data_IF_673356436622
#
_entry.id   IF_673356436622
#
_cell.length_a   1.000
_cell.length_b   1.000
_cell.length_c   1.000
_cell.angle_alpha   90.00
_cell.angle_beta   90.00
_cell.angle_gamma   90.00
#
_symmetry.space_group_name_H-M   'P 1'
#
loop_
_entity.id
_entity.type
_entity.pdbx_description
1 polymer ?
#
# COMPACT_ATOMS: atom_id res chain seq x y z
N UNK A 1 4.84 9.02 -7.08
CA UNK A 1 5.33 8.20 -6.92
C UNK A 1 5.03 7.18 -5.77
N UNK A 2 4.46 5.87 -5.33
CA UNK A 2 4.86 5.55 -4.13
C UNK A 2 5.16 4.17 -3.98
N UNK A 3 5.74 3.32 -3.34
CA UNK A 3 6.22 2.03 -3.42
C UNK A 3 5.23 1.77 -2.17
N UNK A 4 5.18 0.73 -2.02
CA UNK A 4 4.05 -0.20 -1.23
C UNK A 4 4.61 -1.76 -1.00
N UNK A 5 4.89 -1.98 0.35
CA UNK A 5 5.75 -3.42 0.67
C UNK A 5 5.08 -4.11 1.89
N UNK A 6 4.55 -4.97 1.67
CA UNK A 6 3.57 -5.95 2.71
C UNK A 6 4.52 -7.28 3.22
N UNK A 7 5.05 -7.41 4.29
CA UNK A 7 5.68 -9.06 4.10
C UNK A 7 4.87 -9.69 5.27
N UNK A 8 4.48 -10.94 5.03
CA UNK A 8 4.00 -12.17 6.05
C UNK A 8 5.57 -12.73 6.74
N UNK A 9 5.03 -12.39 8.13
CA UNK A 9 6.11 -13.25 9.10
C UNK A 9 4.96 -14.28 9.63
N UNK A 10 5.76 -15.50 9.40
CA UNK A 10 5.18 -16.59 9.98
C UNK A 10 4.88 -16.27 11.57
N UNK A 11 3.77 -16.40 12.66
CA UNK A 11 3.98 -17.00 13.73
C UNK A 11 4.20 -15.09 14.70
N UNK A 12 4.19 -14.44 14.12
CA UNK A 12 4.78 -13.01 14.25
C UNK A 12 4.07 -11.92 13.27
N UNK A 13 4.52 -10.60 14.46
CA UNK A 13 3.56 -9.57 13.06
C UNK A 13 4.05 -9.44 11.86
N UNK A 14 3.21 -9.26 11.01
CA UNK A 14 3.23 -9.16 9.87
C UNK A 14 3.78 -7.32 9.33
N UNK A 15 5.15 -6.91 9.08
CA UNK A 15 5.54 -5.64 8.69
C UNK A 15 4.92 -5.12 7.27
N UNK A 16 4.65 -3.74 7.05
CA UNK A 16 4.19 -3.22 6.17
C UNK A 16 4.89 -2.02 6.10
N UNK A 17 5.32 -1.33 4.72
CA UNK A 17 5.66 -0.18 4.62
C UNK A 17 5.61 0.57 3.38
N UNK A 18 5.33 2.04 3.45
CA UNK A 18 5.01 2.85 2.25
C UNK A 18 6.15 4.01 2.23
N UNK A 19 6.39 3.82 0.84
CA UNK A 19 7.49 5.14 0.82
C UNK A 19 6.78 6.42 -0.67
N UNK A 20 6.78 7.67 -0.29
CA UNK A 20 6.05 8.21 -1.21
C UNK A 20 7.04 9.12 -1.60
N UNK A 21 7.37 9.41 -3.44
CA UNK A 21 8.41 10.08 -4.06
C UNK A 21 7.79 11.22 -4.86
N UNK A 22 8.28 12.40 -4.61
CA UNK A 22 7.45 13.32 -5.73
C UNK A 22 8.26 14.30 -6.06
N UNK A 23 9.08 14.28 -7.73
CA UNK A 23 10.21 14.81 -8.23
C UNK A 23 11.22 14.29 -7.90
N UNK A 24 11.61 13.21 -7.70
CA UNK A 24 12.98 12.36 -7.38
C UNK A 24 12.99 12.52 -5.84
N UNK A 25 12.45 13.39 -4.70
CA UNK A 25 12.70 13.71 -3.15
C UNK A 25 11.80 13.13 -2.51
N UNK A 26 12.13 11.93 -1.45
CA UNK A 26 11.27 11.36 -0.89
C UNK A 26 10.56 12.33 -0.13
N UNK A 27 8.95 12.29 -0.06
CA UNK A 27 7.96 13.39 0.74
C UNK A 27 7.86 12.36 1.84
N UNK A 28 7.07 11.61 2.29
CA UNK A 28 6.74 9.93 3.30
C UNK A 28 7.50 9.15 3.50
N UNK A 29 7.87 9.01 4.37
CA UNK A 29 7.75 7.18 4.15
C UNK A 29 7.21 6.84 5.99
N UNK A 30 6.40 5.98 5.95
CA UNK A 30 5.62 4.77 7.15
C UNK A 30 6.14 3.68 7.16
N UNK A 31 5.87 2.73 8.23
CA UNK A 31 6.01 1.66 8.00
C UNK A 31 5.31 1.17 10.27
N UNK A 32 4.90 0.06 10.09
CA UNK A 32 4.03 -0.23 11.17
C UNK A 32 4.32 -2.03 11.07
N UNK A 33 3.69 -2.27 12.25
CA UNK A 33 3.42 -3.69 12.15
C UNK A 33 1.52 -4.00 12.33
N UNK A 34 1.19 -5.00 11.81
CA UNK A 34 -0.13 -5.79 11.38
C UNK A 34 -0.24 -7.06 12.67
N UNK A 35 -1.23 -7.08 12.96
CA UNK A 35 -1.26 -8.38 13.68
C UNK A 35 -0.98 -9.76 12.68
N UNK A 36 -0.88 -10.87 13.64
CA UNK A 36 -0.51 -11.98 12.79
C UNK A 36 -1.54 -12.41 11.52
N UNK A 37 -0.99 -12.21 10.80
CA UNK A 37 -1.53 -12.64 9.32
C UNK A 37 -1.09 -13.34 8.15
N UNK A 38 -1.63 -14.30 7.91
CA UNK A 38 -0.94 -15.79 7.10
C UNK A 38 -1.18 -15.23 5.48
N UNK A 39 -1.72 -13.83 4.92
CA UNK A 39 -2.08 -13.80 3.87
C UNK A 39 -1.36 -12.56 3.58
N UNK A 40 -0.30 -12.72 2.82
CA UNK A 40 0.24 -11.76 2.08
C UNK A 40 -0.60 -10.59 0.95
N UNK A 41 -1.69 -10.93 0.30
CA UNK A 41 -2.70 -10.09 -0.08
C UNK A 41 -3.54 -9.09 0.59
N UNK A 42 -3.56 -9.80 2.07
CA UNK A 42 -3.90 -8.90 3.27
C UNK A 42 -3.06 -7.97 3.40
N UNK A 43 -1.46 -8.08 3.96
CA UNK A 43 -0.49 -6.90 4.35
C UNK A 43 -0.67 -6.25 3.02
N UNK A 44 -0.73 -6.56 1.74
CA UNK A 44 -0.60 -5.32 0.21
C UNK A 44 -1.71 -4.55 0.55
N UNK A 45 -3.26 -5.08 0.42
CA UNK A 45 -4.67 -3.96 0.98
C UNK A 45 -4.10 -3.21 1.99
N UNK A 46 -3.93 -3.89 2.99
CA UNK A 46 -3.42 -3.04 4.49
C UNK A 46 -2.70 -1.85 4.27
N UNK A 47 -1.10 -2.02 3.43
CA UNK A 47 -0.50 -0.97 2.82
C UNK A 47 -0.94 -0.12 2.22
N UNK A 48 -1.62 -0.52 0.84
CA UNK A 48 -2.26 0.32 0.05
C UNK A 48 -3.57 1.50 0.85
N UNK A 49 -4.12 0.34 1.87
CA UNK A 49 -5.28 1.36 2.43
C UNK A 49 -4.36 2.33 3.16
N UNK A 50 -3.67 2.24 3.66
CA UNK A 50 -2.40 3.47 4.68
C UNK A 50 -2.08 3.95 3.83
N UNK A 51 -1.47 4.15 2.21
CA UNK A 51 -1.27 4.76 1.07
C UNK A 51 -2.77 5.81 1.44
N UNK A 52 -3.71 5.25 0.80
CA UNK A 52 -5.14 5.86 0.30
C UNK A 52 -5.82 6.32 1.48
N UNK A 53 -5.44 6.56 2.83
CA UNK A 53 -5.43 7.28 4.17
C UNK A 53 -5.13 8.70 3.77
N UNK A 54 -3.48 8.46 3.74
CA UNK A 54 -2.54 9.28 3.81
C UNK A 54 -3.16 10.10 2.76
N UNK A 55 -2.95 9.64 1.27
CA UNK A 55 -3.38 10.80 -0.02
C UNK A 55 -4.57 11.53 0.36
N UNK A 56 -5.56 10.96 1.23
CA UNK A 56 -6.90 11.50 1.30
C UNK A 56 -6.77 12.93 1.91
N UNK A 57 -5.90 13.39 3.09
CA UNK A 57 -5.55 14.55 3.24
C UNK A 57 -4.59 15.31 2.60
N UNK A 58 -4.20 15.39 1.11
CA UNK A 58 -2.65 15.63 0.76
C UNK A 58 -3.80 16.33 -0.42
N UNK A 59 -3.26 17.12 -1.12
CA UNK A 59 -3.71 17.94 -2.48
C UNK A 59 -3.29 17.88 -3.98
N UNK A 60 -2.84 16.50 -3.65
CA UNK A 60 -2.30 15.34 -5.10
C UNK A 60 -3.85 15.11 -5.77
N UNK A 61 -3.08 16.05 -7.22
CA UNK A 61 -4.94 15.65 -7.98
C UNK A 61 -4.37 14.03 -8.95
N UNK A 62 -3.17 13.94 -9.07
CA UNK A 62 -2.66 12.46 -9.27
C UNK A 62 -1.91 11.66 -8.28
N UNK A 63 -1.81 10.35 -8.60
CA UNK A 63 -0.85 9.61 -7.58
C UNK A 63 -0.87 8.22 -8.55
N UNK A 64 0.50 7.92 -8.31
CA UNK A 64 0.79 6.46 -8.89
C UNK A 64 1.05 5.33 -8.00
N UNK A 65 0.72 4.57 -8.20
CA UNK A 65 1.11 3.60 -6.47
C UNK A 65 1.83 2.52 -7.64
N UNK A 66 2.85 1.85 -7.15
CA UNK A 66 3.82 1.02 -7.50
C UNK A 66 3.41 -0.67 -6.41
N UNK A 67 3.16 -1.48 -7.25
CA UNK A 67 2.91 -2.45 -6.14
C UNK A 67 3.40 -3.69 -6.67
N UNK A 68 4.18 -5.04 -6.21
CA UNK A 68 5.00 -6.19 -6.68
C UNK A 68 3.55 -6.84 -6.82
N UNK A 69 2.30 -6.84 -6.25
CA UNK A 69 1.21 -7.72 -6.14
C UNK A 69 0.58 -7.70 -6.84
N UNK A 70 0.54 -8.24 -8.01
CA UNK A 70 -0.52 -8.67 -9.54
C UNK A 70 -2.10 -8.80 -8.74
N UNK A 71 -2.30 -9.24 -8.10
CA UNK A 71 -3.47 -9.57 -7.16
C UNK A 71 -4.42 -8.53 -6.77
N UNK A 72 -3.28 -7.61 -5.84
CA UNK A 72 -3.93 -6.29 -5.48
C UNK A 72 -3.69 -5.37 -6.61
N UNK A 73 -3.43 -5.12 -7.50
CA UNK A 73 -3.75 -5.02 -8.98
C UNK A 73 -4.88 -4.75 -9.46
N UNK A 74 -5.16 -6.32 -9.83
CA UNK A 74 -6.67 -6.40 -10.20
C UNK A 74 -7.67 -6.56 -9.48
N UNK A 75 -7.60 -6.57 -7.97
CA UNK A 75 -8.58 -6.12 -7.43
C UNK A 75 -9.38 -4.44 -7.25
N UNK A 76 -8.16 -3.97 -7.52
CA UNK A 76 -8.39 -2.55 -7.33
C UNK A 76 -8.84 -2.00 -8.72
N UNK A 77 -8.77 -3.00 -9.79
CA UNK A 77 -9.40 -2.84 -11.33
C UNK A 77 -10.53 -2.65 -11.27
N UNK A 78 -10.73 -4.09 -10.66
CA UNK A 78 -12.43 -4.56 -10.80
C UNK A 78 -13.30 -4.15 -10.34
N UNK A 79 -12.64 -3.42 -8.87
CA UNK A 79 -13.68 -2.53 -7.82
C UNK A 79 -13.78 -1.23 -8.78
N UNK A 80 -12.82 -0.85 -9.42
CA UNK A 80 -14.03 0.25 -10.33
C UNK A 80 -14.68 0.03 -11.41
N UNK A 81 -14.53 -0.85 -11.73
CA UNK A 81 -15.60 -1.63 -12.73
C UNK A 81 -17.20 -1.60 -12.32
N UNK A 82 -17.32 -1.26 -10.90
CA UNK A 82 -18.66 -1.68 -10.53
C UNK A 82 -19.85 -0.11 -10.16
N UNK A 83 -19.31 1.06 -11.00
CA UNK A 83 -20.20 1.65 -10.94
C UNK A 83 -21.53 2.45 -12.32
#
# INVERSE_FOLDING_TARGET
>A
MIYTDGLVVRLEQSPWAFSVRSCGRLVKEECGLSSMTTSSMAMEVLTVTRVLLWLKSQSYTHACIQSDSLCVIRNMETSSLSR
#
